data_IF_433595174171
#
_entry.id   IF_433595174171
#
_cell.length_a   1.000
_cell.length_b   1.000
_cell.length_c   1.000
_cell.angle_alpha   90.00
_cell.angle_beta   90.00
_cell.angle_gamma   90.00
#
_symmetry.space_group_name_H-M   'P 1'
#
loop_
_entity.id
_entity.type
_entity.pdbx_description
1 polymer ?
#
# COMPACT_ATOMS: atom_id res chain seq x y z
N UNK A 1 22.49 -3.20 -3.28
CA UNK A 1 20.77 -3.47 -3.17
C UNK A 1 20.58 -1.98 -3.36
N UNK A 2 19.92 -1.77 -4.26
CA UNK A 2 19.26 -0.38 -4.48
C UNK A 2 17.67 -0.54 -3.29
N UNK A 3 18.06 0.26 -2.05
CA UNK A 3 17.10 0.79 -1.11
C UNK A 3 15.67 0.95 -2.13
N UNK A 4 14.51 0.44 -1.30
CA UNK A 4 13.02 0.83 -1.58
C UNK A 4 13.07 2.28 -1.55
N UNK A 5 12.79 3.09 -1.89
CA UNK A 5 12.19 4.56 -1.78
C UNK A 5 11.14 4.29 -1.50
N UNK A 6 10.05 4.81 0.04
CA UNK A 6 9.18 4.23 0.56
C UNK A 6 8.15 5.66 0.14
N UNK A 7 8.88 6.92 -0.47
CA UNK A 7 8.01 7.53 -1.21
C UNK A 7 7.25 7.41 -2.77
N UNK A 8 8.18 6.66 -3.46
CA UNK A 8 7.51 6.27 -4.32
C UNK A 8 7.02 5.27 -4.69
N UNK A 9 7.33 4.18 -3.67
CA UNK A 9 6.13 3.01 -3.22
C UNK A 9 5.12 3.31 -3.29
N UNK A 10 5.00 4.08 -2.14
CA UNK A 10 3.99 4.64 -1.50
C UNK A 10 2.72 5.07 -2.64
N UNK A 11 3.41 6.12 -3.57
CA UNK A 11 2.72 7.00 -4.82
C UNK A 11 2.62 5.97 -5.56
N UNK A 12 3.36 4.78 -5.79
CA UNK A 12 3.17 3.82 -6.98
C UNK A 12 1.38 2.85 -6.62
N UNK A 13 1.86 2.42 -5.36
CA UNK A 13 0.10 2.00 -4.71
C UNK A 13 -0.54 2.94 -4.65
N UNK A 14 -0.60 4.33 -4.20
CA UNK A 14 -1.89 5.20 -4.36
C UNK A 14 -2.73 5.01 -5.92
N UNK A 15 -1.34 5.32 -6.74
CA UNK A 15 -1.90 5.09 -7.98
C UNK A 15 -2.65 4.19 -8.93
N UNK A 16 -2.01 2.96 -8.45
CA UNK A 16 -2.72 1.58 -8.66
C UNK A 16 -4.01 1.09 -7.84
N UNK A 17 -3.68 1.96 -6.79
CA UNK A 17 -5.43 1.70 -5.90
C UNK A 17 -6.55 1.76 -6.75
N UNK A 18 -7.06 2.63 -7.50
CA UNK A 18 -8.41 2.31 -8.37
C UNK A 18 -8.01 1.10 -9.32
N UNK A 19 -7.31 0.62 -9.87
CA UNK A 19 -6.67 -0.42 -10.43
C UNK A 19 -7.20 -1.64 -10.06
N UNK A 20 -6.61 -1.95 -8.91
CA UNK A 20 -6.71 -3.27 -7.92
C UNK A 20 -8.17 -3.89 -8.11
N UNK A 21 -8.00 -5.04 -8.92
CA UNK A 21 -9.85 -5.45 -9.28
C UNK A 21 -9.69 -6.88 -8.58
N UNK A 22 -9.03 -7.36 -8.78
CA UNK A 22 -8.56 -8.73 -7.63
C UNK A 22 -8.32 -8.88 -6.41
N UNK A 23 -9.14 -10.18 -5.87
CA UNK A 23 -8.24 -10.06 -4.19
C UNK A 23 -7.10 -10.09 -3.89
N UNK A 24 -6.53 -10.84 -5.03
CA UNK A 24 -5.19 -11.01 -5.04
C UNK A 24 -4.02 -10.07 -5.10
N UNK A 25 -4.57 -9.10 -6.16
CA UNK A 25 -3.75 -7.73 -6.02
C UNK A 25 -4.13 -6.96 -5.31
N UNK A 26 -4.84 -6.65 -4.39
CA UNK A 26 -5.57 -5.74 -3.30
C UNK A 26 -4.51 -6.33 -2.09
N UNK A 27 -4.65 -7.58 -1.96
CA UNK A 27 -3.56 -8.60 -0.67
C UNK A 27 -2.04 -8.06 -0.96
N UNK A 28 -1.58 -8.20 -2.35
CA UNK A 28 -0.58 -8.40 -2.68
C UNK A 28 0.08 -6.72 -2.22
N UNK A 29 -1.08 -5.94 -2.71
CA UNK A 29 -0.67 -3.94 -2.35
C UNK A 29 -0.41 -4.06 -0.71
N UNK A 30 -1.06 -4.79 -0.08
CA UNK A 30 -1.53 -4.58 1.20
C UNK A 30 -0.11 -5.09 1.80
N UNK A 31 0.75 -6.24 1.16
CA UNK A 31 1.96 -6.87 1.84
C UNK A 31 3.36 -5.84 1.38
N UNK A 32 3.33 -4.82 0.38
CA UNK A 32 3.78 -3.81 0.17
C UNK A 32 4.02 -3.07 1.10
N UNK A 33 2.49 -1.93 1.00
CA UNK A 33 2.75 -1.09 2.65
C UNK A 33 3.38 -1.78 3.69
N UNK A 34 2.85 -3.33 3.83
CA UNK A 34 3.43 -3.67 5.07
C UNK A 34 5.33 -3.69 5.11
N UNK A 35 5.45 -4.16 4.03
CA UNK A 35 7.21 -4.26 3.85
C UNK A 35 7.82 -2.96 4.03
N UNK A 36 6.98 -1.84 3.49
CA UNK A 36 7.50 -0.21 3.55
C UNK A 36 7.16 -0.31 5.08
N UNK A 37 6.88 -0.66 5.87
CA UNK A 37 6.45 0.34 7.16
C UNK A 37 7.71 -0.15 8.32
N UNK A 38 8.58 -1.26 7.50
CA UNK A 38 9.80 -1.69 8.40
C UNK A 38 10.74 -0.06 8.18
N UNK A 39 10.81 0.05 6.89
CA UNK A 39 11.81 1.86 6.28
C UNK A 39 10.79 2.24 5.75
N UNK A 40 9.59 3.21 6.45
CA UNK A 40 9.26 4.61 6.30
C UNK A 40 9.74 5.29 7.00
N UNK A 41 9.62 6.23 7.13
CA UNK A 41 10.32 7.59 7.57
C UNK A 41 8.95 8.35 8.47
N UNK A 42 9.22 8.98 9.53
CA UNK A 42 7.78 8.99 10.34
C UNK A 42 6.74 9.84 9.89
N UNK A 43 7.53 10.75 9.36
CA UNK A 43 5.91 11.67 8.33
C UNK A 43 5.02 10.66 7.14
N UNK A 44 5.53 9.42 6.77
CA UNK A 44 4.71 9.07 5.69
C UNK A 44 3.86 7.73 6.70
N UNK A 45 4.25 7.57 7.96
CA UNK A 45 3.36 6.56 8.81
C UNK A 45 2.14 6.90 8.46
N UNK A 46 1.06 8.23 8.95
CA UNK A 46 -0.09 8.97 9.00
C UNK A 46 -0.58 8.32 7.50
N UNK A 47 0.11 8.30 6.21
CA UNK A 47 -0.59 7.81 4.94
C UNK A 47 -0.12 6.63 4.65
N UNK A 48 0.62 5.93 5.44
CA UNK A 48 0.32 4.34 4.71
C UNK A 48 -0.15 3.97 5.87
N UNK A 49 -0.89 4.09 6.71
CA UNK A 49 -1.93 3.89 7.48
C UNK A 49 -3.46 3.87 7.10
N UNK A 50 -3.32 5.16 6.23
CA UNK A 50 -4.59 5.85 5.35
C UNK A 50 -4.44 4.35 4.41
N UNK A 51 -3.64 4.26 3.67
CA UNK A 51 -3.12 3.34 2.25
C UNK A 51 -4.27 1.78 2.76
N UNK A 52 -3.57 1.24 3.97
CA UNK A 52 -3.69 0.12 3.92
C UNK A 52 -5.47 0.11 4.95
N UNK A 53 -5.87 0.88 5.31
CA UNK A 53 -7.18 1.17 5.69
C UNK A 53 -8.00 1.20 4.25
N UNK A 54 -7.92 2.17 2.97
CA UNK A 54 -8.22 2.05 1.98
C UNK A 54 -8.10 1.09 0.92
N UNK A 55 -6.69 0.18 0.99
CA UNK A 55 -6.93 -1.19 0.64
C UNK A 55 -7.90 -2.41 1.21
N UNK A 56 -7.86 -2.38 2.50
CA UNK A 56 -8.61 -3.18 3.35
C UNK A 56 -10.12 -3.21 2.92
N UNK A 57 -10.92 -1.84 3.20
CA UNK A 57 -11.79 -1.65 2.66
C UNK A 57 -12.41 -1.76 1.25
N UNK A 58 -11.27 -1.93 0.12
CA UNK A 58 -11.63 -2.52 -0.84
C UNK A 58 -11.28 -3.76 -0.95
N UNK A 59 -10.46 -4.50 -0.49
CA UNK A 59 -10.54 -6.03 -0.22
C UNK A 59 -11.85 -6.42 0.37
N UNK A 60 -12.54 -5.44 1.42
CA UNK A 60 -14.00 -6.46 1.73
C UNK A 60 -14.61 -6.23 0.66
N UNK A 61 -15.05 -5.43 -0.05
CA UNK A 61 -15.74 -5.06 -1.01
C UNK A 61 -15.89 -5.91 -2.49
N UNK A 62 -14.41 -6.32 -2.54
CA UNK A 62 -14.09 -7.14 -3.58
C UNK A 62 -14.28 -9.16 -3.12
N UNK A 63 -14.59 -9.23 -2.06
CA UNK A 63 -14.87 -10.62 -1.00
C UNK A 63 -16.54 -11.40 -1.77
#
# INVERSE_FOLDING_TARGET
MKGVNPYVSMEEIAMKLPQLQSRDDIEKALDEVEYLFEVIPPELQDNAEKLISLLRDKLSKTA
#
